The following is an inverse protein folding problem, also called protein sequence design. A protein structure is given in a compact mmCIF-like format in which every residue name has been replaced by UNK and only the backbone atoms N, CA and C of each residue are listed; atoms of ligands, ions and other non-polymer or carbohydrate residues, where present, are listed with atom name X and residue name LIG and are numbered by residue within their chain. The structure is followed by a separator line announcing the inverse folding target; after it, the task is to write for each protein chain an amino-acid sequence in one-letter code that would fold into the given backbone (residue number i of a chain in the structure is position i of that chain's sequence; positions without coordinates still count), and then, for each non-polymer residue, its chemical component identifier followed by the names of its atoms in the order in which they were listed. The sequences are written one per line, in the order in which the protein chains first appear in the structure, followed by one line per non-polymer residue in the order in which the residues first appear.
data_IF_180076197933
#
_entry.id   IF_180076197933
#
_cell.length_a   1.000
_cell.length_b   1.000
_cell.length_c   1.000
_cell.angle_alpha   90.00
_cell.angle_beta   90.00
_cell.angle_gamma   90.00
#
_symmetry.space_group_name_H-M   'P 1'
#
loop_
_entity.id
_entity.type
_entity.pdbx_description
1 polymer ?
#
# COMPACT_ATOMS: atom_id res chain seq x y z
N UNK A 1 26.85 -31.61 4.85
CA UNK A 1 27.78 -30.91 5.81
C UNK A 1 28.01 -29.93 5.43
N UNK A 2 27.93 -28.89 5.53
CA UNK A 2 26.76 -28.12 6.65
C UNK A 2 25.39 -27.26 5.58
N UNK A 3 24.15 -27.45 6.13
CA UNK A 3 23.37 -26.91 6.22
C UNK A 3 23.66 -25.51 6.42
N UNK A 4 24.19 -24.37 5.36
CA UNK A 4 24.02 -23.49 5.46
C UNK A 4 22.74 -22.67 5.67
N UNK A 5 22.28 -23.12 6.78
CA UNK A 5 21.29 -21.90 7.43
C UNK A 5 21.87 -20.67 7.79
N UNK A 6 22.58 -19.76 6.49
CA UNK A 6 22.43 -18.52 6.22
C UNK A 6 21.42 -17.69 7.22
N UNK A 7 20.99 -17.83 8.37
CA UNK A 7 20.33 -16.46 8.75
C UNK A 7 20.77 -15.24 9.01
N UNK A 8 20.91 -15.26 7.10
CA UNK A 8 21.24 -13.50 7.18
C UNK A 8 20.20 -12.37 7.03
N UNK A 9 20.26 -11.89 8.47
CA UNK A 9 19.27 -11.22 8.84
C UNK A 9 18.91 -9.65 7.48
N UNK A 10 20.15 -9.50 6.55
CA UNK A 10 19.83 -8.76 5.90
C UNK A 10 18.61 -9.22 4.86
N UNK A 11 18.54 -10.77 4.30
CA UNK A 11 17.46 -11.05 4.04
C UNK A 11 15.91 -10.65 3.88
N UNK A 12 16.18 -10.88 5.86
CA UNK A 12 14.86 -10.74 6.36
C UNK A 12 14.38 -9.15 6.53
N UNK A 13 14.69 -8.24 6.69
CA UNK A 13 15.20 -7.30 6.55
C UNK A 13 14.47 -6.35 5.08
N UNK A 14 15.33 -6.73 3.65
CA UNK A 14 14.70 -7.02 2.58
C UNK A 14 13.20 -7.29 2.36
N UNK A 15 12.79 -8.36 2.87
CA UNK A 15 11.30 -9.41 2.48
C UNK A 15 10.45 -8.05 3.21
N UNK A 16 10.67 -7.83 4.77
CA UNK A 16 9.63 -7.24 5.37
C UNK A 16 9.52 -5.52 4.51
N UNK A 17 10.44 -5.34 4.12
CA UNK A 17 10.42 -3.73 3.08
C UNK A 17 9.82 -3.93 1.90
N UNK A 18 10.18 -5.18 1.20
CA UNK A 18 9.30 -5.71 0.11
C UNK A 18 7.91 -5.55 0.59
N UNK A 19 7.76 -6.44 1.23
CA UNK A 19 6.09 -6.89 1.39
C UNK A 19 5.36 -5.84 1.75
N UNK A 20 5.93 -4.67 3.03
CA UNK A 20 5.36 -3.53 2.94
C UNK A 20 5.28 -2.63 1.75
N UNK A 21 6.10 -2.69 1.01
CA UNK A 21 5.55 -1.56 -0.25
C UNK A 21 4.68 -2.57 -1.09
N UNK A 22 4.65 -3.82 -1.11
CA UNK A 22 3.76 -4.63 -1.69
C UNK A 22 2.26 -4.64 -1.21
N UNK A 23 2.26 -4.60 -0.07
CA UNK A 23 0.70 -4.25 0.67
C UNK A 23 0.21 -2.54 0.51
N UNK A 24 1.18 -1.94 0.24
CA UNK A 24 1.09 -0.31 0.22
C UNK A 24 0.55 0.00 -1.23
N UNK A 25 1.15 -0.71 -2.43
CA UNK A 25 0.41 -1.19 -3.15
C UNK A 25 -0.61 -1.56 -3.60
N UNK A 26 -1.36 -2.50 -3.28
CA UNK A 26 -2.37 -3.18 -3.02
C UNK A 26 -3.57 -2.46 -2.61
N UNK A 27 -3.55 -2.09 -1.68
CA UNK A 27 -4.08 -0.57 -1.26
C UNK A 27 -4.06 0.57 -1.47
N UNK A 28 -3.44 0.90 -2.40
CA UNK A 28 -3.72 2.08 -3.29
C UNK A 28 -4.14 2.08 -4.58
N UNK A 29 -4.18 0.73 -5.07
CA UNK A 29 -4.91 0.26 -6.07
C UNK A 29 -6.33 0.01 -5.66
N UNK A 30 -6.53 -0.74 -5.00
CA UNK A 30 -7.86 -0.70 -4.12
C UNK A 30 -8.35 0.49 -3.75
N UNK A 31 -7.71 1.97 -3.30
CA UNK A 31 -8.60 2.99 -3.31
C UNK A 31 -8.71 3.45 -4.54
N UNK A 32 -7.42 3.63 -5.90
CA UNK A 32 -7.89 3.86 -7.14
C UNK A 32 -9.27 3.40 -7.32
N UNK A 33 -9.25 2.27 -7.27
CA UNK A 33 -10.74 1.21 -7.81
C UNK A 33 -11.87 1.62 -7.26
N UNK A 34 -11.71 1.93 -5.75
CA UNK A 34 -12.97 2.59 -5.07
C UNK A 34 -13.34 4.00 -5.53
N UNK A 35 -12.30 4.94 -6.04
CA UNK A 35 -12.38 6.45 -6.07
C UNK A 35 -12.80 6.25 -8.17
N UNK A 36 -12.64 5.59 -8.41
CA UNK A 36 -13.42 4.93 -10.29
C UNK A 36 -14.77 4.88 -9.98
N UNK A 37 -15.09 4.09 -9.14
CA UNK A 37 -16.03 3.50 -8.87
C UNK A 37 -16.97 4.62 -8.05
N UNK A 38 -16.52 5.19 -7.91
CA UNK A 38 -17.43 6.58 -6.74
C UNK A 38 -17.88 7.27 -7.81
N UNK A 39 -16.64 8.04 -8.75
CA UNK A 39 -16.42 8.88 -9.58
C UNK A 39 -17.24 8.59 -10.87
N UNK A 40 -17.10 7.54 -11.52
CA UNK A 40 -17.71 6.75 -12.60
C UNK A 40 -19.08 6.22 -12.56
N UNK A 41 -19.08 5.56 -11.53
CA UNK A 41 -20.55 4.83 -11.16
C UNK A 41 -21.28 5.51 -10.40
N UNK A 42 -21.26 5.88 -9.47
CA UNK A 42 -21.58 6.75 -8.47
C UNK A 42 -21.84 8.22 -8.60
N UNK A 43 -21.68 8.87 -9.86
CA UNK A 43 -21.87 9.61 -10.54
C UNK A 43 -21.25 11.12 -9.49
N UNK A 44 -20.35 10.82 -8.55
CA UNK A 44 -20.03 11.71 -7.10
C UNK A 44 -18.58 11.85 -7.00
N UNK A 45 -18.36 12.99 -8.58
CA UNK A 45 -17.04 13.38 -8.85
C UNK A 45 -16.01 14.06 -7.84
N UNK A 46 -16.97 14.62 -6.67
CA UNK A 46 -16.30 15.34 -5.83
C UNK A 46 -15.82 14.97 -4.79
N UNK A 47 -17.02 13.81 -3.98
CA UNK A 47 -16.55 12.69 -2.81
C UNK A 47 -15.41 11.63 -4.13
N UNK A 48 -15.23 11.48 -4.79
CA UNK A 48 -14.03 10.66 -5.25
C UNK A 48 -12.53 11.23 -5.71
N UNK A 49 -12.77 12.98 -5.57
CA UNK A 49 -11.65 13.28 -5.44
C UNK A 49 -11.30 13.78 -4.02
N UNK A 50 -11.68 13.77 -2.83
CA UNK A 50 -11.51 14.19 -1.59
C UNK A 50 -11.36 12.53 -1.08
N UNK A 51 -11.76 11.68 -1.40
CA UNK A 51 -11.30 10.54 -1.07
C UNK A 51 -9.71 10.41 -1.75
N UNK A 52 -9.82 10.40 -3.25
CA UNK A 52 -8.55 10.16 -3.61
C UNK A 52 -7.70 10.79 -3.23
N UNK A 53 -7.62 11.89 -3.11
CA UNK A 53 -6.80 13.03 -2.47
C UNK A 53 -6.35 12.48 -0.57
N UNK A 54 -7.55 12.45 -0.03
CA UNK A 54 -7.10 11.75 1.74
C UNK A 54 -6.76 10.69 1.60
N UNK A 55 -7.67 9.90 0.65
CA UNK A 55 -6.61 8.36 1.00
C UNK A 55 -5.44 8.03 0.80
N UNK A 56 -5.16 8.52 -0.20
CA UNK A 56 -3.48 8.63 -0.71
C UNK A 56 -2.50 8.94 0.08
N UNK A 57 -2.86 10.66 0.81
CA UNK A 57 -2.17 11.19 1.62
C UNK A 57 -2.42 10.22 3.27
N UNK A 58 -3.42 9.21 3.66
CA UNK A 58 -3.44 8.75 4.40
C UNK A 58 -2.59 7.39 4.56
N UNK A 59 -2.57 6.56 3.06
CA UNK A 59 -1.96 5.68 2.64
C UNK A 59 -0.37 5.79 3.13
N UNK A 60 -0.02 6.90 2.56
CA UNK A 60 1.53 7.55 2.55
C UNK A 60 2.00 7.58 3.97
N UNK A 61 1.06 8.00 4.59
CA UNK A 61 0.90 8.47 6.93
C UNK A 61 1.59 6.89 6.98
N UNK A 62 0.55 6.01 6.74
CA UNK A 62 0.08 4.68 7.18
C UNK A 62 1.52 3.87 6.61
N UNK A 63 2.14 3.98 5.38
CA UNK A 63 3.33 3.15 5.11
C UNK A 63 4.76 4.26 5.84
N UNK A 64 4.43 5.47 5.83
CA UNK A 64 5.63 5.91 6.61
C UNK A 64 5.95 5.63 8.27
N UNK A 65 4.71 5.61 8.87
CA UNK A 65 4.72 5.22 10.64
C UNK A 65 4.40 3.74 10.65
N UNK A 66 3.46 3.02 10.00
CA UNK A 66 3.91 1.80 11.01
C UNK A 66 4.94 1.14 9.74
N UNK A 67 5.51 0.98 11.44
CA UNK A 67 6.57 -0.36 10.87
C UNK A 67 6.48 -1.93 10.19
#
# INVERSE_FOLDING_TARGET
MADTQDDDPAHLSTYQSFNKLVLFSILLIVLLLACMALGLVGGAPLFALLVGIGGTLALLVAFAVLE
#
